data_IF_181975504677
#
_entry.id   IF_181975504677
#
_cell.length_a   1.000
_cell.length_b   1.000
_cell.length_c   1.000
_cell.angle_alpha   90.00
_cell.angle_beta   90.00
_cell.angle_gamma   90.00
#
_symmetry.space_group_name_H-M   'P 1'
#
loop_
_entity.id
_entity.type
_entity.pdbx_description
1 polymer ?
#
# COMPACT_ATOMS: atom_id res chain seq x y z
N UNK A 1 21.40 5.69 -10.17
CA UNK A 1 21.63 4.60 -9.11
C UNK A 1 20.15 3.76 -8.63
N UNK A 2 19.99 2.70 -7.95
CA UNK A 2 19.21 1.85 -8.12
C UNK A 2 17.75 2.33 -7.83
N UNK A 3 17.58 3.10 -6.85
CA UNK A 3 16.46 3.66 -6.57
C UNK A 3 15.89 4.74 -7.62
N UNK A 4 16.74 5.15 -8.41
CA UNK A 4 16.16 6.43 -9.17
C UNK A 4 15.78 5.53 -10.43
N UNK A 5 15.86 4.57 -10.81
CA UNK A 5 15.52 3.58 -11.37
C UNK A 5 13.99 2.38 -10.59
N UNK A 6 13.90 2.09 -9.56
CA UNK A 6 13.10 1.91 -8.98
C UNK A 6 11.80 2.71 -8.61
N UNK A 7 12.55 3.90 -8.52
CA UNK A 7 11.08 4.69 -8.83
C UNK A 7 10.71 5.67 -10.33
N UNK A 8 11.16 5.06 -11.08
CA UNK A 8 11.07 5.25 -12.26
C UNK A 8 9.80 4.40 -12.98
N UNK A 9 8.95 5.11 -14.07
CA UNK A 9 7.93 4.65 -14.52
C UNK A 9 7.82 3.64 -15.24
N UNK A 10 8.67 3.08 -15.59
CA UNK A 10 9.52 1.71 -16.40
C UNK A 10 9.07 0.29 -15.50
N UNK A 11 9.73 0.84 -13.97
CA UNK A 11 9.87 -0.26 -13.16
C UNK A 11 8.82 -0.28 -12.14
N UNK A 12 7.96 0.87 -11.80
CA UNK A 12 6.48 0.74 -12.04
C UNK A 12 5.18 0.39 -12.22
N UNK A 13 5.84 0.22 -13.31
CA UNK A 13 4.70 0.30 -14.70
C UNK A 13 4.56 -1.59 -14.48
N UNK A 14 6.10 -2.15 -14.43
CA UNK A 14 6.06 -3.55 -14.24
C UNK A 14 5.49 -4.28 -13.29
N UNK A 15 5.69 -3.50 -12.32
CA UNK A 15 5.65 -3.95 -10.76
C UNK A 15 4.17 -3.72 -10.63
N UNK A 16 3.33 -2.70 -10.75
CA UNK A 16 1.67 -2.91 -11.34
C UNK A 16 1.08 -4.09 -12.00
N UNK A 17 1.81 -3.91 -13.06
CA UNK A 17 1.27 -5.40 -13.90
C UNK A 17 1.24 -6.74 -13.72
N UNK A 18 2.57 -6.99 -12.75
CA UNK A 18 2.66 -8.28 -12.52
C UNK A 18 2.28 -8.82 -10.98
N UNK A 19 1.91 -7.75 -10.38
CA UNK A 19 1.90 -7.76 -8.63
C UNK A 19 0.91 -7.11 -8.44
N UNK A 20 -0.11 -6.06 -9.12
CA UNK A 20 -0.94 -5.26 -9.07
C UNK A 20 -1.03 -4.70 -7.35
N UNK A 21 0.15 -4.13 -7.27
CA UNK A 21 0.73 -2.80 -6.36
C UNK A 21 0.56 -1.71 -7.11
N UNK A 22 -0.25 -0.95 -6.51
CA UNK A 22 -0.60 0.62 -7.07
C UNK A 22 1.06 1.33 -7.08
N UNK A 23 0.83 1.99 -7.98
CA UNK A 23 2.30 2.85 -8.22
C UNK A 23 1.83 4.47 -7.78
N UNK A 24 3.27 4.77 -7.07
CA UNK A 24 3.11 6.20 -6.39
C UNK A 24 3.41 7.36 -7.69
N UNK A 25 4.33 6.67 -8.46
CA UNK A 25 4.86 7.74 -9.98
C UNK A 25 3.22 8.42 -10.57
N UNK A 26 2.93 9.43 -10.32
CA UNK A 26 1.62 10.24 -11.31
C UNK A 26 1.53 9.88 -12.80
N UNK A 27 3.42 9.44 -13.27
CA UNK A 27 3.51 9.13 -14.67
C UNK A 27 3.09 7.91 -15.36
N UNK A 28 2.94 7.04 -14.78
CA UNK A 28 2.34 5.33 -14.98
C UNK A 28 0.88 5.82 -14.95
N UNK A 29 0.81 5.12 -16.38
CA UNK A 29 0.00 4.81 -16.95
C UNK A 29 -0.28 3.65 -17.11
N UNK A 30 -1.72 2.98 -16.87
CA UNK A 30 -2.12 1.83 -16.08
C UNK A 30 -2.98 1.17 -17.42
N UNK A 31 -3.46 -0.07 -18.15
CA UNK A 31 -4.64 -0.76 -18.78
C UNK A 31 -5.66 -0.71 -18.03
N UNK A 32 -6.93 -0.30 -18.09
CA UNK A 32 -8.21 -0.42 -17.58
C UNK A 32 -8.35 -1.64 -16.75
N UNK A 33 -8.05 -2.61 -17.03
CA UNK A 33 -8.06 -4.12 -16.50
C UNK A 33 -7.14 -4.04 -15.20
N UNK A 34 -6.39 -3.49 -15.81
CA UNK A 34 -5.18 -3.89 -14.43
C UNK A 34 -5.35 -2.89 -13.34
N UNK A 35 -5.98 -1.40 -13.24
CA UNK A 35 -6.02 -0.65 -12.82
C UNK A 35 -7.34 -1.06 -11.96
N UNK A 36 -8.33 -1.34 -12.51
CA UNK A 36 -9.84 -1.70 -11.87
C UNK A 36 -9.28 -3.04 -10.66
N UNK A 37 -8.22 -3.67 -10.66
CA UNK A 37 -7.74 -5.00 -10.06
C UNK A 37 -6.76 -4.08 -9.16
N UNK A 38 -6.14 -2.80 -8.72
CA UNK A 38 -5.85 -2.21 -8.11
C UNK A 38 -6.21 -1.59 -7.04
N UNK A 39 -7.49 -0.63 -7.54
CA UNK A 39 -7.99 0.19 -7.06
C UNK A 39 -9.33 0.23 -6.75
N UNK A 40 -9.72 -1.04 -7.60
CA UNK A 40 -11.34 -0.87 -7.25
C UNK A 40 -12.20 -0.29 -7.52
N UNK A 41 -13.46 -0.05 -7.11
CA UNK A 41 -14.41 0.83 -7.17
C UNK A 41 -13.82 2.31 -7.08
N UNK A 42 -14.81 3.29 -7.31
CA UNK A 42 -14.49 4.41 -6.91
C UNK A 42 -14.89 4.88 -5.68
N UNK A 43 -16.28 4.04 -4.88
CA UNK A 43 -17.02 4.03 -4.00
C UNK A 43 -15.35 3.14 -2.82
N UNK A 44 -14.65 2.20 -3.76
CA UNK A 44 -13.48 1.64 -2.31
C UNK A 44 -12.41 2.84 -2.58
N UNK A 45 -11.89 3.53 -3.93
CA UNK A 45 -11.09 4.44 -3.66
C UNK A 45 -11.58 5.65 -2.86
N UNK A 46 -12.93 6.27 -2.89
CA UNK A 46 -13.02 7.38 -2.16
C UNK A 46 -13.02 6.43 -0.26
N UNK A 47 -13.21 5.55 0.34
CA UNK A 47 -13.13 5.13 1.42
C UNK A 47 -11.46 4.40 1.74
N UNK A 48 -10.75 4.86 1.15
CA UNK A 48 -9.09 4.59 1.61
C UNK A 48 -8.73 6.03 2.78
N UNK A 49 -8.20 5.43 3.38
CA UNK A 49 -7.69 6.44 4.56
C UNK A 49 -6.25 6.63 4.41
N UNK A 50 -6.13 7.80 4.11
CA UNK A 50 -4.64 7.92 4.72
C UNK A 50 -3.83 7.28 6.11
N UNK A 51 -2.49 6.89 5.86
CA UNK A 51 -2.35 6.85 7.39
C UNK A 51 -1.65 7.99 8.10
N UNK A 52 -1.92 8.32 9.26
CA UNK A 52 -1.22 9.35 9.66
C UNK A 52 -0.06 8.27 10.53
N UNK A 53 1.16 8.45 10.25
CA UNK A 53 2.47 7.29 10.02
C UNK A 53 2.94 8.23 11.62
N UNK A 54 3.17 9.44 11.96
CA UNK A 54 3.93 9.75 12.72
C UNK A 54 2.64 9.25 14.28
N UNK A 55 1.02 9.29 14.18
CA UNK A 55 0.37 9.17 15.50
C UNK A 55 0.60 7.46 15.49
N UNK A 56 0.96 7.07 14.42
CA UNK A 56 0.74 5.45 14.33
C UNK A 56 1.83 4.81 15.20
N UNK A 57 3.61 5.55 14.99
CA UNK A 57 4.67 5.03 15.50
C UNK A 57 4.63 5.43 17.46
N UNK A 58 3.49 6.60 17.75
CA UNK A 58 3.40 6.59 19.21
C UNK A 58 2.53 5.00 19.85
N UNK A 59 2.25 4.56 18.78
CA UNK A 59 1.24 3.57 19.18
C UNK A 59 1.60 2.23 19.02
N UNK A 60 2.53 2.35 18.40
CA UNK A 60 3.68 0.63 18.30
C UNK A 60 3.56 0.36 19.23
N UNK A 61 4.29 0.31 20.54
CA UNK A 61 4.38 -0.47 21.84
C UNK A 61 3.31 -0.76 22.34
N UNK A 62 1.98 -0.13 22.27
CA UNK A 62 0.47 -0.27 23.21
C UNK A 62 0.03 -1.50 22.26
N UNK A 63 0.61 -1.48 20.98
CA UNK A 63 -0.79 -2.57 20.16
C UNK A 63 0.05 -3.98 20.35
N UNK A 64 1.38 -3.71 20.00
CA UNK A 64 2.29 -5.13 20.02
C UNK A 64 1.72 -5.76 21.54
N UNK A 65 1.83 -5.17 22.79
CA UNK A 65 1.72 -5.62 23.97
C UNK A 65 0.19 -6.04 24.04
N UNK A 66 -0.81 -5.01 23.42
CA UNK A 66 -2.18 -5.95 23.01
C UNK A 66 -2.17 -7.03 22.37
N UNK A 67 -1.88 -7.38 21.46
CA UNK A 67 -1.94 -8.11 20.07
C UNK A 67 -1.14 -9.04 21.18
N UNK A 68 0.10 -8.94 21.59
CA UNK A 68 0.30 -10.19 22.56
C UNK A 68 -0.37 -10.87 23.49
N UNK A 69 -1.08 -9.76 23.99
CA UNK A 69 -2.48 -10.85 25.20
C UNK A 69 -3.48 -11.28 24.58
N UNK A 70 -4.29 -10.25 23.52
CA UNK A 70 -5.58 -10.59 22.93
C UNK A 70 -5.55 -11.73 22.13
N UNK A 71 -4.09 -11.83 20.82
CA UNK A 71 -4.29 -12.72 19.94
C UNK A 71 -3.27 -13.94 19.97
N UNK A 72 -2.05 -13.66 20.53
CA UNK A 72 -1.09 -14.85 20.93
C UNK A 72 -1.19 -15.59 22.06
N UNK A 73 -2.08 -14.83 23.65
CA UNK A 73 -1.54 -16.09 24.35
C UNK A 73 -2.91 -16.23 24.55
N UNK A 74 -4.07 -16.19 23.64
CA UNK A 74 -5.74 -17.04 23.51
C UNK A 74 -5.40 -18.07 22.58
N UNK A 75 -4.21 -18.28 22.21
CA UNK A 75 -4.03 -19.48 21.35
C UNK A 75 -2.80 -20.15 21.62
#
# INVERSE_FOLDING_TARGET
MFIDYAIGVEAQTVFAEKSFYAPVNQSVKLEDTVAARIYGSKEAQAAQSSLDWPWIAEQYAPWIQRIRREVIAVH
#
